data_IF_362727109334
#
_entry.id   IF_362727109334
#
_cell.length_a   1.000
_cell.length_b   1.000
_cell.length_c   1.000
_cell.angle_alpha   90.00
_cell.angle_beta   90.00
_cell.angle_gamma   90.00
#
_symmetry.space_group_name_H-M   'P 1'
#
loop_
_entity.id
_entity.type
_entity.pdbx_description
1 polymer ?
#
# COMPACT_ATOMS: atom_id res chain seq x y z
N UNK A 1 -16.20 6.42 14.18
CA UNK A 1 -14.24 7.01 14.08
C UNK A 1 -14.17 6.47 12.02
N UNK A 2 -13.84 7.44 11.85
CA UNK A 2 -13.38 7.63 10.68
C UNK A 2 -12.02 6.92 10.11
N UNK A 3 -11.66 5.66 9.81
CA UNK A 3 -10.55 5.32 9.57
C UNK A 3 -10.22 5.16 8.47
N UNK A 4 -9.99 6.35 7.97
CA UNK A 4 -9.44 6.79 6.46
C UNK A 4 -7.98 5.62 6.15
N UNK A 5 -8.01 4.55 5.20
CA UNK A 5 -6.51 4.24 4.72
C UNK A 5 -5.79 5.00 3.92
N UNK A 6 -4.48 5.72 4.33
CA UNK A 6 -3.76 6.00 3.23
C UNK A 6 -2.77 5.32 2.62
N UNK A 7 -3.16 5.23 0.92
CA UNK A 7 -2.72 4.20 0.09
C UNK A 7 -1.58 5.25 -0.81
N UNK A 8 -0.61 4.59 -0.85
CA UNK A 8 0.73 5.45 -2.24
C UNK A 8 1.18 4.34 -2.77
N UNK A 9 0.86 4.44 -4.29
CA UNK A 9 1.50 3.70 -5.33
C UNK A 9 2.56 4.47 -6.01
N UNK A 10 3.80 3.51 -5.99
CA UNK A 10 4.89 4.08 -5.93
C UNK A 10 5.13 3.12 -7.68
N UNK A 11 4.68 3.61 -8.88
CA UNK A 11 5.38 3.04 -9.66
C UNK A 11 5.64 4.29 -11.16
N UNK A 12 6.55 4.14 -12.07
CA UNK A 12 6.24 5.16 -13.24
C UNK A 12 5.66 4.48 -14.21
N UNK A 13 4.98 3.46 -14.27
CA UNK A 13 4.13 2.56 -15.43
C UNK A 13 2.82 3.11 -14.99
N UNK A 14 2.24 3.41 -15.96
CA UNK A 14 0.47 4.43 -15.96
C UNK A 14 -0.33 3.28 -15.99
N UNK A 15 -0.16 2.40 -17.04
CA UNK A 15 -1.02 1.28 -17.29
C UNK A 15 -1.20 0.66 -15.90
N UNK A 16 -0.12 -0.13 -15.20
CA UNK A 16 0.22 -0.55 -14.01
C UNK A 16 -0.19 0.52 -12.21
N UNK A 17 -0.24 1.59 -12.68
CA UNK A 17 -1.37 2.61 -12.11
C UNK A 17 -2.03 2.27 -11.50
N UNK A 18 -2.75 2.63 -12.94
CA UNK A 18 -4.45 2.17 -13.05
C UNK A 18 -5.05 1.47 -13.14
N UNK A 19 -4.42 -0.25 -13.44
CA UNK A 19 -4.55 -1.11 -13.04
C UNK A 19 -4.75 -1.47 -11.23
N UNK A 20 -3.71 -0.91 -10.68
CA UNK A 20 -3.37 -1.44 -9.38
C UNK A 20 -4.65 -0.16 -8.53
N UNK A 21 -4.70 1.06 -8.46
CA UNK A 21 -5.76 1.79 -8.58
C UNK A 21 -6.96 1.11 -8.47
N UNK A 22 -7.67 0.75 -9.60
CA UNK A 22 -9.04 0.07 -9.57
C UNK A 22 -9.14 -0.95 -8.66
N UNK A 23 -8.06 -2.03 -8.79
CA UNK A 23 -7.89 -2.92 -7.67
C UNK A 23 -7.45 -3.12 -6.45
N UNK A 24 -6.70 -1.69 -5.63
CA UNK A 24 -7.34 -1.11 -4.17
C UNK A 24 -8.35 -0.85 -4.27
N UNK A 25 -9.29 -0.03 -5.19
CA UNK A 25 -10.64 0.79 -4.86
C UNK A 25 -11.73 -0.48 -4.73
N UNK A 26 -11.02 -1.69 -5.72
CA UNK A 26 -12.46 -3.01 -5.73
C UNK A 26 -12.44 -3.58 -4.29
N UNK A 27 -10.74 -3.70 -3.61
CA UNK A 27 -10.48 -4.57 -2.64
C UNK A 27 -11.00 -3.91 -1.23
N UNK A 28 -11.01 -2.36 -1.32
CA UNK A 28 -11.58 -1.69 -0.06
C UNK A 28 -13.30 -1.59 -0.36
N UNK A 29 -13.71 -2.02 -1.27
CA UNK A 29 -15.02 -1.62 -1.00
C UNK A 29 -15.22 -3.08 -0.89
N UNK A 30 -14.97 -3.81 -0.84
CA UNK A 30 -15.40 -5.83 -0.08
C UNK A 30 -15.15 -5.78 1.56
N UNK A 31 -13.91 -5.17 1.32
CA UNK A 31 -13.79 -5.02 3.18
C UNK A 31 -14.02 -3.70 3.47
N UNK A 32 -15.04 -3.61 2.65
CA UNK A 32 -15.95 -2.33 3.35
C UNK A 32 -15.64 -1.55 4.01
N UNK A 33 -14.02 -0.78 3.72
CA UNK A 33 -13.38 0.15 4.47
C UNK A 33 -12.96 0.89 3.58
N UNK A 34 -12.70 2.46 3.60
CA UNK A 34 -12.76 4.29 3.06
C UNK A 34 -10.84 4.13 3.32
N UNK A 35 -10.52 4.59 1.96
CA UNK A 35 -8.99 4.89 2.16
C UNK A 35 -8.98 5.77 0.96
N UNK A 36 -7.40 6.82 0.82
CA UNK A 36 -7.18 7.44 0.05
C UNK A 36 -5.96 7.10 -1.11
N UNK A 37 -6.24 6.51 -2.26
CA UNK A 37 -5.22 6.05 -2.97
C UNK A 37 -4.76 7.12 -3.61
N UNK A 38 -3.23 7.44 -3.63
CA UNK A 38 -2.71 8.48 -4.33
C UNK A 38 -1.80 8.04 -5.14
N UNK A 39 -1.04 8.82 -6.33
CA UNK A 39 0.21 7.52 -6.90
C UNK A 39 1.12 8.53 -7.14
N UNK A 40 2.62 8.17 -7.03
CA UNK A 40 3.60 8.54 -7.13
C UNK A 40 4.61 8.07 -7.93
N UNK A 41 4.36 8.74 -9.54
CA UNK A 41 4.93 8.31 -10.68
C UNK A 41 6.20 8.90 -10.92
N UNK A 42 7.20 9.63 -10.46
CA UNK A 42 8.30 10.28 -10.65
C UNK A 42 9.09 9.92 -10.61
N UNK A 43 10.10 9.82 -11.75
CA UNK A 43 11.22 8.94 -11.44
C UNK A 43 12.47 9.55 -10.80
N UNK A 44 12.67 10.66 -10.34
CA UNK A 44 13.70 11.29 -9.60
C UNK A 44 13.36 10.78 -7.90
N UNK A 45 11.74 11.06 -7.42
CA UNK A 45 11.26 10.75 -6.74
C UNK A 45 11.40 8.97 -6.01
N UNK A 46 11.20 8.02 -7.29
CA UNK A 46 11.40 6.78 -6.78
C UNK A 46 12.88 6.67 -6.51
N UNK A 47 13.52 7.31 -7.16
CA UNK A 47 15.22 6.89 -7.13
C UNK A 47 15.76 7.13 -5.95
N UNK A 48 14.95 8.78 -5.21
CA UNK A 48 15.54 9.18 -3.57
C UNK A 48 14.89 8.08 -2.74
N UNK A 49 13.48 7.56 -2.87
CA UNK A 49 12.92 6.70 -1.85
C UNK A 49 13.66 5.34 -1.95
N UNK A 50 14.24 5.05 -3.24
CA UNK A 50 15.31 3.25 -3.10
C UNK A 50 13.80 2.53 -3.39
N UNK A 51 12.83 2.77 -4.13
CA UNK A 51 12.28 1.75 -4.50
C UNK A 51 11.64 1.47 -5.73
N UNK A 52 12.55 2.34 -6.72
CA UNK A 52 12.80 2.32 -8.42
C UNK A 52 13.18 0.40 -8.51
N UNK A 53 13.84 -0.09 -8.38
CA UNK A 53 14.37 -1.55 -8.65
C UNK A 53 12.90 -2.31 -8.16
N UNK A 54 12.36 -1.86 -7.60
CA UNK A 54 11.04 -2.61 -6.94
C UNK A 54 9.79 -2.55 -6.99
N UNK A 55 9.30 -1.59 -7.60
CA UNK A 55 8.19 -0.80 -8.50
C UNK A 55 7.06 -2.30 -9.08
N UNK A 56 6.21 -2.33 -8.65
CA UNK A 56 5.28 -1.57 -8.08
C UNK A 56 5.27 -1.86 -6.54
N UNK A 57 5.28 -0.95 -5.90
CA UNK A 57 5.57 -0.58 -4.65
C UNK A 57 4.50 0.11 -3.99
N UNK A 58 3.58 -0.60 -2.93
CA UNK A 58 2.19 0.26 -2.03
C UNK A 58 3.01 0.45 -0.88
N UNK A 59 2.54 1.99 -0.64
CA UNK A 59 2.92 2.38 0.96
C UNK A 59 1.44 2.22 1.69
N UNK A 60 1.35 2.40 2.79
CA UNK A 60 0.35 2.05 3.67
C UNK A 60 0.87 2.51 5.19
N UNK A 61 0.60 3.86 5.39
CA UNK A 61 0.51 3.94 7.16
C UNK A 61 2.36 4.02 7.27
N UNK A 62 3.57 4.64 6.12
CA UNK A 62 4.25 4.51 6.44
C UNK A 62 5.49 2.85 5.81
N UNK A 63 4.59 2.42 5.56
CA UNK A 63 5.46 1.15 5.80
C UNK A 63 5.26 0.34 4.04
N UNK A 64 5.85 0.25 3.46
CA UNK A 64 6.60 -0.29 2.29
C UNK A 64 6.19 -1.84 2.10
N UNK A 65 5.03 -2.10 1.05
CA UNK A 65 4.92 -3.52 0.52
C UNK A 65 4.74 -3.70 -1.22
N UNK A 66 5.54 -4.73 -1.21
CA UNK A 66 5.74 -5.18 -3.16
C UNK A 66 5.15 -6.44 -3.05
N UNK A 67 4.58 -6.95 -4.39
CA UNK A 67 4.37 -8.27 -4.70
C UNK A 67 5.52 -8.55 -5.14
N UNK A 68 6.04 -8.54 -6.84
CA UNK A 68 7.08 -8.86 -7.25
C UNK A 68 7.16 -7.55 -8.33
N UNK A 69 8.74 -7.74 -8.10
CA UNK A 69 8.89 -5.94 -9.31
C UNK A 69 8.55 -6.49 -10.64
N UNK A 70 7.77 -5.27 -11.42
CA UNK A 70 7.21 -5.08 -12.53
C UNK A 70 6.13 -5.80 -13.09
N UNK A 71 5.62 -6.68 -11.78
CA UNK A 71 4.58 -7.32 -12.26
C UNK A 71 3.19 -6.72 -11.53
N UNK A 72 2.15 -6.57 -12.38
CA UNK A 72 0.89 -6.24 -11.76
C UNK A 72 0.77 -6.16 -9.92
N UNK A 73 -0.01 -5.85 -9.32
CA UNK A 73 -0.44 -6.09 -8.29
C UNK A 73 -1.88 -6.49 -8.33
N UNK A 74 -2.55 -7.76 -8.21
CA UNK A 74 -3.92 -8.49 -8.57
C UNK A 74 -4.71 -7.74 -7.05
N UNK A 75 -6.49 -7.31 -7.71
CA UNK A 75 -7.04 -7.43 -6.97
C UNK A 75 -6.83 -7.79 -5.47
N UNK A 76 -6.72 -9.50 -5.27
CA UNK A 76 -6.56 -10.46 -4.05
C UNK A 76 -5.34 -10.15 -3.53
N UNK A 77 -4.16 -9.99 -3.86
CA UNK A 77 -2.95 -9.32 -3.18
C UNK A 77 -3.72 -8.40 -2.25
N UNK A 78 -3.98 -7.16 -2.92
CA UNK A 78 -4.88 -5.84 -2.71
C UNK A 78 -5.38 -6.70 -1.75
N UNK A 79 -6.86 -6.97 -1.77
CA UNK A 79 -7.99 -7.42 -0.52
C UNK A 79 -6.72 -8.26 0.74
N UNK A 80 -5.65 -8.98 0.43
CA UNK A 80 -5.13 -9.68 1.67
C UNK A 80 -4.08 -8.93 2.40
N UNK A 81 -3.73 -7.99 1.57
CA UNK A 81 -2.84 -6.76 2.29
C UNK A 81 -4.01 -6.20 2.90
N UNK A 82 -4.93 -5.63 2.88
CA UNK A 82 -5.80 -4.94 3.41
C UNK A 82 -6.54 -5.43 4.68
N UNK A 83 -6.63 -6.58 4.63
CA UNK A 83 -7.59 -7.57 5.27
C UNK A 83 -6.38 -7.40 6.67
N UNK A 84 -5.83 -7.51 6.35
CA UNK A 84 -4.20 -8.10 7.39
C UNK A 84 -3.77 -7.16 8.13
N UNK A 85 -3.92 -5.47 7.33
CA UNK A 85 -3.74 -4.30 7.97
C UNK A 85 -4.85 -4.37 8.83
N UNK A 86 -6.17 -4.17 8.28
CA UNK A 86 -7.46 -3.98 9.14
C UNK A 86 -7.62 -5.15 10.35
N UNK A 87 -7.00 -5.98 10.18
CA UNK A 87 -7.11 -7.03 10.95
C UNK A 87 -6.12 -7.00 12.31
N UNK A 88 -4.56 -6.31 11.88
CA UNK A 88 -3.75 -5.53 12.93
C UNK A 88 -3.92 -4.46 13.67
N UNK A 89 -4.09 -5.00 15.24
CA UNK A 89 -3.90 -3.62 16.07
C UNK A 89 -3.22 -2.90 15.25
N UNK A 90 -3.45 -1.70 15.13
CA UNK A 90 -2.45 0.01 14.79
C UNK A 90 -2.07 0.42 15.81
N UNK A 91 -0.95 -0.40 16.16
CA UNK A 91 -0.46 0.37 17.67
C UNK A 91 -0.66 2.25 17.65
N UNK A 92 -1.65 2.78 18.95
CA UNK A 92 -1.60 3.98 18.87
C UNK A 92 -0.29 4.66 18.86
N UNK A 93 -0.04 5.83 18.89
CA UNK A 93 1.27 6.69 18.65
C UNK A 93 1.49 6.45 20.31
N UNK A 94 2.60 5.21 20.63
CA UNK A 94 3.07 5.01 21.77
C UNK A 94 3.27 3.63 22.79
N UNK A 95 2.80 2.72 21.47
CA UNK A 95 3.16 1.22 22.38
C UNK A 95 4.33 1.00 21.57
N UNK A 96 5.99 1.55 22.30
CA UNK A 96 6.78 0.56 22.30
C UNK A 96 6.61 -1.33 22.74
N UNK A 97 6.72 -1.61 21.86
CA UNK A 97 7.49 -3.46 21.97
C UNK A 97 8.78 -3.08 22.89
N UNK A 98 8.81 -3.35 24.13
CA UNK A 98 9.74 -3.64 24.75
C UNK A 98 9.97 -5.24 24.72
N UNK A 99 10.04 -5.77 23.63
CA UNK A 99 10.16 -7.28 23.98
C UNK A 99 11.57 -7.68 25.02
N UNK A 100 11.31 -7.59 26.24
CA UNK A 100 12.18 -8.14 27.23
C UNK A 100 12.39 -9.67 26.90
N UNK A 101 13.68 -9.03 26.92
CA UNK A 101 14.98 -10.61 27.47
C UNK A 101 14.48 -12.08 26.25
#
# INVERSE_FOLDING_TARGET
MDQSLEIIIWDYNADRIAAIDHNLHSAMRKLNCQGRVKSMSEPPLLARTGVLPRVPVLEIDGMYWSLRPGEEIPETACEHLLARILSSPRHGPGEQWILQR
#
